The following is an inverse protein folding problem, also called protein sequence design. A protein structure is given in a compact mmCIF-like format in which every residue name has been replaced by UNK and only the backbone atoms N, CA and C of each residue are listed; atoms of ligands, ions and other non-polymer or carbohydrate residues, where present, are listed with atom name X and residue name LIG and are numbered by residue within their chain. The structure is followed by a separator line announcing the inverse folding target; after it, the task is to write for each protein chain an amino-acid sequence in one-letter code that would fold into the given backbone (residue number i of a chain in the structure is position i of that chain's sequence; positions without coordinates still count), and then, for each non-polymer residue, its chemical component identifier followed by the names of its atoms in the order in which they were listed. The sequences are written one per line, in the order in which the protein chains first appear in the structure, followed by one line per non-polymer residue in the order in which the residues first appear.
data_IF_522164186447
#
_entry.id   IF_522164186447
#
_cell.length_a   1.000
_cell.length_b   1.000
_cell.length_c   1.000
_cell.angle_alpha   90.00
_cell.angle_beta   90.00
_cell.angle_gamma   90.00
#
_symmetry.space_group_name_H-M   'P 1'
#
loop_
_entity.id
_entity.type
_entity.pdbx_description
1 polymer ?
#
# COMPACT_ATOMS: atom_id res chain seq x y z
N UNK A 1 -2.96 13.97 -13.40
CA UNK A 1 -1.76 12.86 -13.67
C UNK A 1 -0.87 13.47 -12.25
N UNK A 2 -0.06 12.27 -11.90
CA UNK A 2 0.46 12.24 -10.89
C UNK A 2 1.69 13.55 -11.62
N UNK A 3 2.64 14.02 -10.26
CA UNK A 3 3.95 14.38 -10.80
C UNK A 3 4.83 13.70 -10.98
N UNK A 4 5.86 14.12 -11.69
CA UNK A 4 7.26 13.28 -11.46
C UNK A 4 7.75 12.71 -10.42
N UNK A 5 7.67 13.47 -9.58
CA UNK A 5 8.08 12.92 -8.02
C UNK A 5 7.87 12.40 -7.76
N UNK A 6 5.57 11.99 -7.48
CA UNK A 6 5.11 11.28 -7.30
C UNK A 6 5.54 9.77 -7.98
N UNK A 7 5.84 9.70 -9.06
CA UNK A 7 6.49 8.77 -9.85
C UNK A 7 7.19 8.16 -9.22
N UNK A 8 8.31 9.08 -9.19
CA UNK A 8 9.75 8.66 -8.68
C UNK A 8 9.49 7.59 -7.17
N UNK A 9 8.79 8.64 -5.94
CA UNK A 9 8.15 7.84 -5.13
C UNK A 9 7.85 6.53 -5.01
N UNK A 10 6.66 6.92 -5.78
CA UNK A 10 6.18 5.11 -6.19
C UNK A 10 6.41 4.20 -6.90
N UNK A 11 7.77 4.17 -7.30
CA UNK A 11 8.82 3.50 -8.33
C UNK A 11 9.79 2.96 -7.58
N UNK A 12 10.19 4.14 -6.50
CA UNK A 12 11.11 2.91 -5.02
C UNK A 12 9.89 2.46 -3.73
N UNK A 13 9.59 3.00 -3.64
CA UNK A 13 8.17 2.29 -2.97
C UNK A 13 8.05 0.90 -3.73
N UNK A 14 7.85 0.83 -4.61
CA UNK A 14 8.00 -0.79 -5.78
C UNK A 14 9.29 -1.89 -5.22
N UNK A 15 10.63 -0.83 -5.55
CA UNK A 15 11.69 -1.52 -5.56
C UNK A 15 11.93 -1.96 -3.80
N UNK A 16 11.89 -0.93 -3.21
CA UNK A 16 11.90 -1.43 -1.45
C UNK A 16 10.92 -2.47 -1.42
N UNK A 17 9.60 -2.65 -1.75
CA UNK A 17 8.96 -3.92 -1.64
C UNK A 17 9.48 -5.25 -2.25
N UNK A 18 10.33 -4.94 -3.46
CA UNK A 18 10.51 -6.67 -3.76
C UNK A 18 11.77 -6.43 -3.71
N UNK A 19 12.36 -5.71 -3.06
CA UNK A 19 13.81 -6.45 -2.42
C UNK A 19 13.83 -6.89 -1.05
N UNK A 20 12.40 -6.61 -0.12
CA UNK A 20 12.13 -7.08 0.96
C UNK A 20 11.49 -8.76 0.36
N UNK A 21 11.59 -9.11 -0.44
CA UNK A 21 10.68 -10.78 -1.11
C UNK A 21 12.03 -11.42 -0.75
N UNK A 22 13.33 -11.10 -0.50
CA UNK A 22 13.99 -12.33 -0.60
C UNK A 22 14.07 -13.42 0.26
N UNK A 23 13.61 -14.77 0.16
CA UNK A 23 13.39 -15.53 1.07
C UNK A 23 14.70 -15.57 1.74
N UNK A 24 14.00 -15.25 3.32
CA UNK A 24 15.18 -15.35 4.57
C UNK A 24 15.75 -16.76 4.48
N UNK A 25 16.68 -16.77 4.12
CA UNK A 25 17.66 -18.64 4.04
C UNK A 25 17.77 -18.47 5.66
N UNK A 26 17.10 -19.28 6.14
CA UNK A 26 16.85 -19.65 7.84
C UNK A 26 18.17 -20.38 8.17
N UNK A 27 19.19 -19.56 8.31
CA UNK A 27 20.76 -19.36 9.33
C UNK A 27 19.49 -19.75 10.92
N UNK A 28 19.04 -20.79 10.95
CA UNK A 28 18.28 -20.72 12.43
C UNK A 28 19.51 -20.80 13.60
N UNK A 29 20.52 -19.82 13.67
CA UNK A 29 21.43 -19.53 15.14
C UNK A 29 20.24 -19.33 16.13
N UNK A 30 19.91 -20.80 17.20
CA UNK A 30 19.37 -20.37 18.51
C UNK A 30 20.09 -19.37 19.21
N UNK A 31 19.52 -18.54 19.81
CA UNK A 31 20.37 -17.34 20.45
C UNK A 31 20.72 -17.93 21.75
N UNK A 32 22.03 -17.98 21.94
CA UNK A 32 22.48 -17.71 23.60
C UNK A 32 22.36 -16.82 24.60
N UNK A 33 21.69 -17.31 25.11
CA UNK A 33 21.22 -16.98 26.84
C UNK A 33 21.47 -15.50 26.73
N UNK A 34 20.03 -14.35 26.90
CA UNK A 34 20.33 -13.65 28.14
C UNK A 34 20.72 -12.10 27.86
N UNK A 35 20.31 -11.03 27.00
CA UNK A 35 19.76 -10.11 26.99
C UNK A 35 18.42 -9.34 26.56
N UNK A 36 17.53 -8.91 27.02
CA UNK A 36 16.57 -8.08 26.59
C UNK A 36 16.49 -7.25 25.70
N UNK A 37 16.88 -7.80 24.26
CA UNK A 37 16.85 -6.98 23.10
C UNK A 37 15.14 -6.26 23.13
N UNK A 38 15.31 -4.73 23.07
CA UNK A 38 13.93 -4.11 23.15
C UNK A 38 14.15 -4.54 20.86
N UNK A 39 13.22 -4.94 20.80
CA UNK A 39 12.49 -5.24 19.46
C UNK A 39 12.20 -3.83 19.00
N UNK A 40 13.10 -3.31 17.99
CA UNK A 40 12.22 -2.37 17.45
C UNK A 40 10.59 -2.46 16.74
N UNK A 41 9.90 -1.03 17.18
CA UNK A 41 8.64 -1.84 16.81
C UNK A 41 8.80 -1.67 14.88
N UNK A 42 8.05 -3.16 14.69
CA UNK A 42 7.70 -3.51 13.23
C UNK A 42 7.51 -2.37 12.38
N UNK A 43 7.86 -1.84 11.52
CA UNK A 43 7.39 -0.31 10.77
C UNK A 43 6.01 -1.16 10.31
N UNK A 44 4.99 -0.07 11.03
CA UNK A 44 3.43 -0.60 10.59
C UNK A 44 3.27 -0.36 9.06
N UNK A 45 3.00 -2.00 8.83
CA UNK A 45 2.78 -2.39 7.47
C UNK A 45 1.08 -2.31 7.30
N UNK A 46 0.65 -1.77 8.32
CA UNK A 46 -1.07 -1.20 8.60
C UNK A 46 -1.68 0.03 7.98
N UNK A 47 -0.67 0.90 7.88
CA UNK A 47 -0.83 1.99 6.64
C UNK A 47 -1.18 1.49 5.32
N UNK A 48 -0.30 0.31 4.70
CA UNK A 48 -0.46 0.44 3.28
C UNK A 48 -1.74 -0.30 2.75
N UNK A 49 -2.23 -1.33 4.01
CA UNK A 49 -3.10 -2.31 3.24
C UNK A 49 -4.44 -0.85 3.22
N UNK A 50 -4.64 -0.21 4.16
CA UNK A 50 -5.66 1.21 4.32
C UNK A 50 -5.69 1.66 3.17
N UNK A 51 -4.43 1.92 2.57
CA UNK A 51 -4.24 2.84 1.48
C UNK A 51 -5.12 2.41 0.49
N UNK A 52 -4.30 1.00 0.09
CA UNK A 52 -4.63 0.47 -1.04
C UNK A 52 -6.51 0.00 -1.44
N UNK A 53 -7.00 -0.33 -0.23
CA UNK A 53 -8.48 0.17 0.19
C UNK A 53 -9.53 0.98 -0.47
N UNK A 54 -8.75 2.14 0.42
CA UNK A 54 -9.61 3.36 -0.21
C UNK A 54 -9.06 3.40 -1.18
N UNK A 55 -8.16 3.38 -2.08
CA UNK A 55 -7.85 4.13 -3.32
C UNK A 55 -8.92 2.95 -4.58
N UNK A 56 -8.81 1.88 -4.32
CA UNK A 56 -9.49 0.59 -4.88
C UNK A 56 -10.76 1.55 -5.18
N UNK A 57 -11.77 1.74 -3.80
CA UNK A 57 -13.12 1.99 -3.70
C UNK A 57 -13.39 3.19 -4.12
N UNK A 58 -12.52 4.64 -4.24
CA UNK A 58 -12.55 5.51 -4.97
C UNK A 58 -12.37 5.10 -6.08
N UNK A 59 -11.08 4.44 -7.11
CA UNK A 59 -11.52 4.27 -8.28
C UNK A 59 -12.90 3.33 -9.09
N UNK A 60 -13.24 2.10 -8.38
CA UNK A 60 -14.13 1.25 -8.98
C UNK A 60 -15.64 1.82 -8.14
N UNK A 61 -15.75 2.34 -7.00
CA UNK A 61 -16.89 2.61 -6.67
C UNK A 61 -17.08 1.38 -5.54
N UNK A 62 -18.50 1.42 -4.96
CA UNK A 62 -18.61 0.30 -4.01
C UNK A 62 -18.62 -1.20 -4.64
N UNK A 63 -17.91 -2.30 -3.69
CA UNK A 63 -17.34 -3.55 -4.22
C UNK A 63 -17.77 -4.40 -3.43
N UNK A 64 -18.03 -6.05 -3.32
CA UNK A 64 -18.37 -6.91 -3.09
C UNK A 64 -16.66 -7.14 -2.14
N UNK A 65 -16.87 -7.75 -0.89
CA UNK A 65 -15.56 -7.82 0.02
C UNK A 65 -14.64 -9.01 -0.83
N UNK A 66 -15.72 -9.95 -1.45
CA UNK A 66 -14.38 -10.83 -1.97
C UNK A 66 -13.83 -10.27 -3.14
N UNK A 67 -14.56 -9.39 -4.42
CA UNK A 67 -13.64 -8.85 -4.98
C UNK A 67 -12.70 -7.65 -4.96
N UNK A 68 -13.06 -6.99 -3.48
CA UNK A 68 -11.87 -6.83 -2.79
C UNK A 68 -10.49 -7.61 -2.46
N UNK A 69 -11.07 -8.82 -1.79
CA UNK A 69 -10.05 -9.39 -1.41
C UNK A 69 -9.11 -10.26 -2.70
N UNK A 70 -9.68 -10.33 -4.09
CA UNK A 70 -9.13 -10.95 -5.27
C UNK A 70 -8.02 -9.80 -5.46
N UNK A 71 -8.97 -8.27 -5.69
CA UNK A 71 -7.87 -7.27 -6.29
C UNK A 71 -6.78 -7.25 -5.15
N UNK A 72 -7.04 -7.09 -3.99
CA UNK A 72 -5.94 -6.63 -3.49
C UNK A 72 -4.76 -7.92 -2.93
N UNK A 73 -5.23 -9.06 -3.49
CA UNK A 73 -4.33 -10.36 -3.39
C UNK A 73 -4.23 -10.63 -1.90
N UNK A 74 -5.01 -10.22 -0.64
CA UNK A 74 -5.35 -10.38 0.71
C UNK A 74 -5.95 -11.78 0.96
N UNK A 75 -5.76 -12.50 2.35
CA UNK A 75 -6.63 -13.54 2.26
C UNK A 75 -8.28 -12.76 3.52
N UNK A 76 -9.01 -13.27 2.80
CA UNK A 76 -10.48 -12.76 3.44
C UNK A 76 -11.01 -12.31 4.65
N UNK A 77 -10.19 -13.28 5.44
CA UNK A 77 -9.73 -12.70 7.00
C UNK A 77 -9.09 -11.64 7.33
N UNK A 78 -8.04 -11.88 6.50
CA UNK A 78 -7.33 -10.64 6.60
C UNK A 78 -7.77 -9.11 6.14
N UNK A 79 -8.78 -9.28 5.31
CA UNK A 79 -9.39 -8.27 4.44
C UNK A 79 -10.64 -7.90 5.57
N UNK A 80 -10.96 -8.88 6.30
CA UNK A 80 -12.34 -8.28 7.41
C UNK A 80 -12.15 -7.71 8.66
N UNK A 81 -10.55 -8.28 8.97
CA UNK A 81 -10.02 -6.67 10.03
C UNK A 81 -9.59 -5.66 9.54
N UNK A 82 -9.16 -5.80 8.15
CA UNK A 82 -8.83 -4.36 7.72
C UNK A 82 -9.89 -2.95 7.79
N UNK A 83 -10.93 -3.64 7.06
CA UNK A 83 -11.86 -3.24 7.09
C UNK A 83 -13.15 -2.88 7.97
N UNK A 84 -13.14 -3.33 9.32
CA UNK A 84 -13.23 -3.32 10.80
C UNK A 84 -12.73 -1.85 11.20
N UNK A 85 -11.31 -2.00 10.64
CA UNK A 85 -10.52 -0.67 11.60
C UNK A 85 -11.02 0.33 10.87
N UNK A 86 -10.87 -0.24 9.45
CA UNK A 86 -11.17 1.63 8.44
C UNK A 86 -12.97 1.95 8.64
N UNK A 87 -13.76 1.20 8.69
CA UNK A 87 -14.84 1.61 9.26
C UNK A 87 -15.36 2.33 10.43
N UNK A 88 -14.57 1.60 11.39
CA UNK A 88 -14.34 2.19 12.45
C UNK A 88 -13.82 3.74 12.68
N UNK A 89 -12.73 3.69 11.85
CA UNK A 89 -12.36 5.13 11.78
C UNK A 89 -13.68 6.15 10.95
N UNK A 90 -14.62 5.63 10.02
CA UNK A 90 -16.26 6.20 9.40
C UNK A 90 -15.02 6.21 7.98
N UNK A 91 -14.07 5.51 7.52
CA UNK A 91 -13.64 6.07 6.56
C UNK A 91 -14.77 4.84 5.27
N UNK A 92 -15.21 3.57 5.49
CA UNK A 92 -15.71 3.23 4.96
C UNK A 92 -17.18 2.66 5.52
N UNK A 93 -18.38 2.03 5.00
CA UNK A 93 -19.14 1.52 5.60
C UNK A 93 -19.87 -0.09 4.86
N UNK A 94 -20.21 -0.78 5.77
CA UNK A 94 -20.61 -2.33 5.11
C UNK A 94 -22.30 -1.96 5.15
N UNK A 95 -22.79 -2.72 4.26
CA UNK A 95 -23.92 -2.93 3.57
C UNK A 95 -24.57 -4.54 3.15
N UNK A 96 -24.85 -4.95 3.39
CA UNK A 96 -25.33 -6.22 2.93
C UNK A 96 -26.03 -5.71 1.29
N UNK A 97 -25.59 -6.97 0.38
CA UNK A 97 -26.48 -6.55 -0.94
C UNK A 97 -27.45 -6.75 -0.84
N UNK A 98 -28.14 -5.97 -1.70
CA UNK A 98 -30.03 -5.85 -1.93
C UNK A 98 -30.18 -7.45 -2.60
N UNK A 99 -29.23 -7.92 -3.51
CA UNK A 99 -29.34 -8.56 -4.73
C UNK A 99 -29.25 -10.53 -4.13
N UNK A 100 -27.97 -10.05 -3.48
CA UNK A 100 -27.57 -11.17 -2.46
C UNK A 100 -27.23 -11.30 -1.01
N UNK A 101 -28.01 -11.51 -0.16
CA UNK A 101 -27.69 -11.27 1.41
C UNK A 101 -26.10 -12.04 1.85
N UNK A 102 -25.67 -12.99 1.36
CA UNK A 102 -24.48 -13.87 1.27
C UNK A 102 -23.44 -12.62 1.08
N UNK A 103 -23.84 -11.68 0.42
CA UNK A 103 -22.48 -10.81 -0.09
C UNK A 103 -22.50 -8.80 0.53
N UNK A 104 -21.09 -9.05 1.14
CA UNK A 104 -21.08 -7.76 2.04
C UNK A 104 -20.21 -6.85 0.69
N UNK A 105 -21.26 -5.65 0.60
CA UNK A 105 -20.86 -4.49 -0.19
C UNK A 105 -20.15 -3.29 0.82
N UNK A 106 -18.63 -3.10 0.84
CA UNK A 106 -17.70 -2.38 0.98
C UNK A 106 -18.12 -1.04 0.20
N UNK A 107 -18.45 0.42 0.85
CA UNK A 107 -18.57 1.84 0.31
C UNK A 107 -17.74 2.79 0.93
N UNK A 108 -17.48 3.74 0.32
CA UNK A 108 -16.49 4.95 0.66
C UNK A 108 -16.99 5.76 1.26
N UNK A 109 -17.14 6.06 2.68
CA UNK A 109 -17.59 7.48 3.33
C UNK A 109 -17.44 8.78 2.54
N UNK A 110 -17.94 10.17 2.76
CA UNK A 110 -17.29 11.02 2.62
C UNK A 110 -16.33 11.83 3.69
N UNK A 111 -16.20 11.39 4.28
CA UNK A 111 -15.06 10.75 5.40
C UNK A 111 -13.89 10.67 5.10
N UNK A 112 -14.27 9.31 4.32
CA UNK A 112 -13.14 8.60 3.46
C UNK A 112 -12.45 9.36 2.18
N UNK A 113 -13.23 9.68 0.71
CA UNK A 113 -13.04 10.50 -0.18
C UNK A 113 -11.97 11.96 0.40
N UNK A 114 -12.86 12.67 1.32
CA UNK A 114 -12.05 13.98 2.21
C UNK A 114 -10.46 13.36 2.75
N UNK A 115 -10.02 12.63 3.35
CA UNK A 115 -8.82 12.21 3.67
C UNK A 115 -8.21 11.30 2.66
N UNK A 116 -8.39 10.56 1.32
CA UNK A 116 -8.21 10.05 0.34
C UNK A 116 -7.27 11.73 -0.39
N UNK A 117 -8.15 12.83 -0.25
CA UNK A 117 -7.68 14.35 -0.74
C UNK A 117 -6.59 14.48 0.04
N UNK A 118 -6.78 14.73 1.49
CA UNK A 118 -5.71 14.93 2.19
C UNK A 118 -4.27 14.37 2.30
N UNK A 119 -4.51 12.80 1.80
CA UNK A 119 -3.29 12.11 2.06
C UNK A 119 -2.54 12.10 0.73
N UNK A 120 -3.12 12.39 -0.32
CA UNK A 120 -3.01 12.70 -1.86
C UNK A 120 -1.76 14.15 -1.67
N UNK A 121 -2.74 15.71 -1.21
CA UNK A 121 -1.82 16.52 -0.59
C UNK A 121 -0.41 16.32 -0.19
N UNK A 122 -0.34 15.82 0.86
CA UNK A 122 1.00 15.60 1.81
C UNK A 122 1.80 14.26 1.24
N UNK A 123 1.08 13.56 0.39
CA UNK A 123 2.26 12.89 -0.31
C UNK A 123 2.62 13.30 -1.35
N UNK A 124 2.17 13.93 -1.90
CA UNK A 124 2.39 14.92 -2.69
C UNK A 124 3.61 16.33 -2.87
N UNK A 125 3.32 17.03 -1.38
CA UNK A 125 3.98 17.61 -0.98
C UNK A 125 5.45 16.73 -0.21
N UNK A 126 5.44 15.69 -0.12
CA UNK A 126 6.12 14.87 0.82
C UNK A 126 7.58 14.65 -0.64
N UNK A 127 6.90 14.32 -1.54
CA UNK A 127 7.68 13.96 -3.20
C UNK A 127 8.92 15.21 -3.54
N UNK A 128 7.65 16.54 -3.48
CA UNK A 128 8.83 17.54 -3.98
C UNK A 128 9.43 18.07 -3.08
N UNK A 129 9.33 18.18 -1.41
CA UNK A 129 10.56 17.87 -0.62
C UNK A 129 11.66 17.11 -0.66
N UNK A 130 11.22 15.60 -0.68
CA UNK A 130 12.65 14.62 -0.92
C UNK A 130 13.26 14.92 -2.30
N UNK A 131 12.44 15.22 -3.13
CA UNK A 131 13.54 15.38 -4.75
C UNK A 131 13.96 16.91 -4.71
N UNK A 132 13.32 17.91 -4.06
CA UNK A 132 14.31 19.43 -3.90
C UNK A 132 15.26 19.53 -4.31
N UNK A 133 16.54 18.96 -3.73
CA UNK A 133 17.79 18.93 -4.35
C UNK A 133 18.28 18.29 -5.78
N UNK A 134 16.97 17.76 -6.35
CA UNK A 134 17.63 17.39 -7.80
C UNK A 134 16.98 17.98 -8.70
N UNK A 135 17.85 18.34 -10.04
CA UNK A 135 17.16 18.89 -10.83
C UNK A 135 16.00 18.15 -11.75
N UNK A 136 15.78 18.45 -12.52
CA UNK A 136 14.63 17.95 -13.72
C UNK A 136 15.23 16.46 -14.18
N UNK A 137 16.05 16.84 -14.93
CA UNK A 137 17.60 15.94 -15.63
C UNK A 137 17.74 14.62 -14.77
N UNK A 138 18.10 15.17 -13.41
CA UNK A 138 18.72 13.84 -12.49
C UNK A 138 17.23 13.12 -12.08
N UNK A 139 15.86 13.79 -11.91
CA UNK A 139 14.87 13.31 -11.71
C UNK A 139 14.36 12.27 -12.59
N UNK A 140 14.72 12.60 -14.06
CA UNK A 140 14.10 12.36 -15.33
C UNK A 140 15.14 10.47 -15.32
N UNK A 141 16.33 10.80 -15.12
CA UNK A 141 17.74 9.73 -15.30
C UNK A 141 17.19 8.93 -13.71
N UNK A 142 16.99 9.23 -12.56
CA UNK A 142 16.85 8.40 -11.60
C UNK A 142 14.70 7.61 -11.76
N UNK A 143 14.10 8.04 -12.57
CA UNK A 143 13.05 7.49 -13.02
C UNK A 143 13.59 6.13 -14.18
N UNK A 144 13.91 6.87 -15.37
CA UNK A 144 14.87 5.99 -16.48
C UNK A 144 15.24 4.78 -15.54
N UNK A 145 16.35 4.87 -14.41
CA UNK A 145 17.21 3.75 -13.96
C UNK A 145 16.00 2.75 -13.16
N UNK A 146 15.04 3.55 -12.42
CA UNK A 146 14.40 2.61 -11.50
C UNK A 146 13.56 1.86 -12.36
N UNK A 147 12.97 2.42 -13.17
CA UNK A 147 11.96 1.36 -14.17
C UNK A 147 12.89 0.36 -14.92
N UNK A 148 14.06 0.45 -15.22
CA UNK A 148 14.77 -0.41 -15.92
C UNK A 148 15.24 -1.45 -14.69
N UNK A 149 15.21 -1.05 -13.62
CA UNK A 149 15.79 -2.37 -12.28
C UNK A 149 14.32 -3.00 -12.05
N UNK A 150 13.29 -2.33 -12.16
CA UNK A 150 11.47 -2.65 -12.01
C UNK A 150 11.29 -3.98 -13.00
N UNK A 151 11.86 -3.46 -14.33
CA UNK A 151 10.90 -4.28 -14.98
C UNK A 151 11.67 -5.63 -15.47
N UNK A 152 13.28 -5.41 -15.41
CA UNK A 152 14.06 -6.75 -15.66
C UNK A 152 13.85 -7.29 -14.17
N UNK A 153 13.59 -7.13 -12.97
CA UNK A 153 13.39 -8.02 -12.20
C UNK A 153 11.97 -8.74 -12.26
N UNK A 154 11.08 -8.12 -12.93
CA UNK A 154 9.28 -8.91 -13.11
C UNK A 154 9.69 -9.89 -14.70
N UNK A 155 10.46 -9.44 -15.14
CA UNK A 155 10.86 -10.82 -16.19
C UNK A 155 11.61 -11.70 -15.41
N UNK A 156 12.11 -11.68 -14.51
CA UNK A 156 12.82 -13.07 -13.60
C UNK A 156 11.97 -13.89 -12.92
N UNK A 157 10.94 -13.21 -12.42
CA UNK A 157 9.88 -13.60 -12.02
C UNK A 157 8.92 -14.35 -12.41
N UNK A 158 8.52 -14.44 -13.73
CA UNK A 158 7.87 -14.90 -14.88
C UNK A 158 8.65 -16.44 -15.33
#
# INVERSE_FOLDING_TARGET
MPTLDEEILGMLRRFNAMSRRHPKQQDHVPPADGETGVVPPEPENKTHGRGRLIALLMDNGPMAQSQIAAHLGIRPQSLSELICKVEADGLVTRRQSAEDKRQTIVSITEKGRANVESFRCAHKKHAEELFAPLTEEEKLALASALRKIIDARKEREN
#
